data_IF_089638870786
#
_entry.id   IF_089638870786
#
_cell.length_a   1.000
_cell.length_b   1.000
_cell.length_c   1.000
_cell.angle_alpha   90.00
_cell.angle_beta   90.00
_cell.angle_gamma   90.00
#
_symmetry.space_group_name_H-M   'P 1'
#
loop_
_entity.id
_entity.type
_entity.pdbx_description
1 polymer ?
#
# COMPACT_ATOMS: atom_id res chain seq x y z
N UNK A 1 -6.55 10.41 17.71
CA UNK A 1 -5.33 9.44 17.19
C UNK A 1 -5.06 8.70 18.56
N UNK A 2 -6.00 7.02 17.17
CA UNK A 2 -5.43 5.94 18.19
C UNK A 2 -3.97 6.03 18.92
N UNK A 3 -3.70 5.82 19.94
CA UNK A 3 -2.00 5.00 19.97
C UNK A 3 -2.35 4.03 20.01
N UNK A 4 -2.77 2.97 19.74
CA UNK A 4 -2.60 1.42 19.56
C UNK A 4 -1.53 0.99 19.82
N UNK A 5 -1.40 -0.05 20.78
CA UNK A 5 -0.53 -0.92 21.53
C UNK A 5 0.10 -1.77 20.57
N UNK A 6 1.50 -1.80 20.31
CA UNK A 6 2.07 -2.38 18.61
C UNK A 6 2.19 -3.97 19.40
N UNK A 7 1.39 -5.07 19.08
CA UNK A 7 1.41 -6.59 19.66
C UNK A 7 2.31 -7.10 18.22
N UNK A 8 2.94 -8.38 19.14
CA UNK A 8 3.49 -9.38 18.03
C UNK A 8 2.88 -10.50 18.27
N UNK A 9 2.04 -11.16 17.52
CA UNK A 9 1.24 -12.27 17.92
C UNK A 9 2.08 -13.59 17.14
N UNK A 10 2.38 -14.46 18.10
CA UNK A 10 2.84 -15.72 17.24
C UNK A 10 2.19 -16.45 17.08
N UNK A 11 1.62 -17.38 16.36
CA UNK A 11 1.32 -18.33 16.32
C UNK A 11 1.87 -19.60 15.44
N UNK A 12 2.26 -20.70 17.03
CA UNK A 12 2.81 -22.21 17.04
C UNK A 12 1.94 -23.56 16.29
N UNK A 13 2.36 -23.87 15.34
CA UNK A 13 1.59 -24.96 14.53
C UNK A 13 2.29 -25.94 15.44
N UNK A 14 1.58 -26.49 15.31
CA UNK A 14 2.15 -28.09 16.40
C UNK A 14 2.96 -29.29 15.04
N UNK A 15 4.22 -29.09 15.72
CA UNK A 15 5.42 -29.74 14.95
C UNK A 15 6.25 -29.25 13.98
N UNK A 16 6.42 -28.00 13.84
CA UNK A 16 6.96 -27.55 12.83
C UNK A 16 8.27 -26.02 13.53
N UNK A 17 9.33 -25.83 13.35
CA UNK A 17 10.46 -24.67 14.23
C UNK A 17 10.00 -23.56 13.61
N UNK A 18 9.05 -23.29 12.87
CA UNK A 18 8.62 -21.90 11.97
C UNK A 18 7.19 -21.57 12.51
N UNK A 19 7.58 -20.76 13.15
CA UNK A 19 5.97 -19.74 13.84
C UNK A 19 5.61 -18.45 12.90
N UNK A 20 4.35 -18.84 12.37
CA UNK A 20 3.98 -17.60 11.80
C UNK A 20 3.75 -16.45 12.99
N UNK A 21 4.18 -15.24 12.11
CA UNK A 21 4.50 -14.20 13.23
C UNK A 21 4.27 -12.74 12.76
N UNK A 22 2.59 -12.27 13.01
CA UNK A 22 2.36 -11.19 12.94
C UNK A 22 2.66 -9.91 13.48
N UNK A 23 2.99 -8.84 13.29
CA UNK A 23 3.48 -7.46 13.53
C UNK A 23 2.65 -6.13 13.56
N UNK A 24 1.66 -5.84 14.09
CA UNK A 24 0.96 -4.98 13.70
C UNK A 24 0.42 -4.30 15.04
N UNK A 25 -0.85 -3.32 15.13
CA UNK A 25 -1.88 -2.81 16.00
C UNK A 25 -2.79 -3.52 16.62
N UNK A 26 -2.72 -3.78 17.39
CA UNK A 26 -3.54 -4.58 18.71
C UNK A 26 -4.59 -5.43 18.35
N UNK A 27 -5.61 -4.01 18.20
CA UNK A 27 -7.02 -3.65 17.30
C UNK A 27 -7.53 -4.43 16.36
N UNK A 28 -6.24 -4.41 15.20
CA UNK A 28 -6.39 -5.22 14.07
C UNK A 28 -6.05 -6.41 13.47
N UNK A 29 -5.08 -6.93 14.67
CA UNK A 29 -4.34 -8.31 14.54
C UNK A 29 -5.39 -9.38 14.31
N UNK A 30 -6.32 -9.15 14.95
CA UNK A 30 -7.38 -10.11 15.47
C UNK A 30 -8.11 -10.25 13.70
N UNK A 31 -8.50 -9.51 13.14
CA UNK A 31 -9.45 -9.24 11.58
C UNK A 31 -8.00 -9.75 10.76
N UNK A 32 -6.76 -9.69 10.43
CA UNK A 32 -6.14 -10.22 9.94
C UNK A 32 -5.56 -11.83 10.22
N UNK A 33 -5.69 -12.15 11.43
CA UNK A 33 -5.08 -13.64 12.12
C UNK A 33 -5.71 -14.72 11.61
N UNK A 34 -7.13 -14.60 11.04
CA UNK A 34 -7.74 -15.74 10.36
C UNK A 34 -7.83 -15.40 8.94
N UNK A 35 -6.76 -14.92 8.30
CA UNK A 35 -6.39 -14.97 6.79
C UNK A 35 -6.12 -16.61 6.36
N UNK A 36 -6.02 -16.88 5.09
CA UNK A 36 -5.26 -18.00 4.73
C UNK A 36 -3.87 -18.26 4.47
N UNK A 37 -3.18 -17.51 5.36
CA UNK A 37 -1.72 -17.50 5.27
C UNK A 37 -0.81 -18.83 5.31
N UNK A 38 -1.63 -19.56 4.93
CA UNK A 38 -0.96 -21.08 4.75
C UNK A 38 -0.77 -21.25 3.16
N UNK A 39 -1.37 -20.61 2.28
CA UNK A 39 -1.96 -20.37 1.11
C UNK A 39 -0.85 -19.34 0.21
N UNK A 40 -0.19 -19.70 -0.88
CA UNK A 40 0.28 -18.41 -1.72
C UNK A 40 -0.76 -17.69 -1.91
N UNK A 41 -0.41 -16.33 -2.04
CA UNK A 41 -1.44 -14.82 -2.75
C UNK A 41 -2.10 -15.16 -3.59
N UNK A 42 -1.67 -15.94 -4.87
CA UNK A 42 -2.24 -16.01 -6.19
C UNK A 42 -3.57 -17.12 -5.72
N UNK A 43 -3.56 -17.83 -4.84
CA UNK A 43 -4.35 -18.92 -4.58
C UNK A 43 -6.06 -18.48 -3.60
N UNK A 44 -5.36 -17.06 -3.05
CA UNK A 44 -6.59 -16.60 -2.46
C UNK A 44 -7.60 -16.54 -3.03
N UNK A 45 -9.05 -16.78 -2.41
CA UNK A 45 -10.29 -16.35 -2.62
C UNK A 45 -10.12 -15.13 -3.08
N UNK A 46 -10.89 -14.33 -4.31
CA UNK A 46 -10.94 -13.06 -4.83
C UNK A 46 -12.46 -12.87 -4.74
N UNK A 47 -12.91 -11.69 -4.02
CA UNK A 47 -14.27 -11.19 -4.34
C UNK A 47 -13.89 -10.07 -5.64
N UNK A 48 -14.89 -10.92 -6.94
CA UNK A 48 -14.84 -10.04 -8.48
C UNK A 48 -15.07 -8.67 -7.94
N UNK A 49 -15.58 -8.16 -7.27
CA UNK A 49 -16.05 -6.37 -6.86
C UNK A 49 -14.63 -5.81 -6.87
N UNK A 50 -13.82 -6.62 -5.70
CA UNK A 50 -12.72 -5.86 -5.08
C UNK A 50 -11.60 -5.95 -6.45
N UNK A 51 -11.29 -7.26 -7.52
CA UNK A 51 -10.40 -7.47 -7.91
C UNK A 51 -10.50 -6.31 -9.49
N UNK A 52 -11.67 -5.97 -9.29
CA UNK A 52 -11.53 -4.76 -10.75
C UNK A 52 -10.90 -3.14 -9.87
N UNK A 53 -10.54 -3.02 -8.73
CA UNK A 53 -10.10 -2.05 -7.93
C UNK A 53 -8.82 -2.26 -7.61
N UNK A 54 -8.09 -3.60 -8.07
CA UNK A 54 -6.48 -3.76 -8.05
C UNK A 54 -6.05 -3.09 -9.17
N UNK A 55 -4.69 -2.47 -8.85
CA UNK A 55 -3.94 -1.94 -9.71
C UNK A 55 -3.23 -2.59 -9.96
N UNK A 56 -2.54 -3.00 -11.49
CA UNK A 56 -1.40 -3.68 -11.84
C UNK A 56 -0.11 -3.43 -10.70
N UNK A 57 0.62 -4.38 -10.41
CA UNK A 57 1.47 -4.65 -9.40
C UNK A 57 2.53 -5.15 -9.90
N UNK A 58 3.85 -5.16 -9.38
CA UNK A 58 5.27 -6.12 -9.67
C UNK A 58 4.71 -7.03 -8.89
N UNK A 59 4.53 -6.50 -7.94
CA UNK A 59 4.11 -8.19 -6.63
C UNK A 59 2.38 -8.82 -6.82
N UNK A 60 2.61 -9.50 -6.23
CA UNK A 60 1.09 -10.33 -6.18
C UNK A 60 0.40 -9.49 -4.66
N UNK A 61 -0.70 -8.86 -5.47
CA UNK A 61 -1.89 -8.10 -4.55
C UNK A 61 -3.10 -8.73 -4.37
N UNK A 62 -3.10 -8.90 -3.00
CA UNK A 62 -4.99 -9.10 -3.06
C UNK A 62 -5.56 -7.98 -2.26
N UNK A 63 -7.06 -8.08 -2.50
CA UNK A 63 -7.77 -6.67 -1.80
C UNK A 63 -8.66 -8.21 -0.69
N UNK A 64 -8.63 -8.34 0.60
CA UNK A 64 -9.14 -9.15 0.99
C UNK A 64 -10.21 -8.64 2.37
N UNK A 65 -11.20 -9.20 2.20
CA UNK A 65 -12.63 -9.10 3.59
C UNK A 65 -11.91 -8.93 4.95
N UNK A 66 -12.21 -8.60 6.23
CA UNK A 66 -11.54 -9.04 7.29
C UNK A 66 -12.62 -10.22 7.50
N UNK A 67 -14.17 -10.41 7.30
CA UNK A 67 -14.22 -11.22 7.33
C UNK A 67 -15.68 -11.58 6.38
N UNK A 68 -16.90 -12.57 6.49
CA UNK A 68 -17.75 -12.34 5.23
C UNK A 68 -18.83 -12.01 5.55
N UNK A 69 -18.85 -10.25 5.89
CA UNK A 69 -20.13 -9.43 6.57
C UNK A 69 -19.45 -8.13 5.17
N UNK A 70 -20.71 -7.67 4.72
CA UNK A 70 -20.25 -6.91 3.44
C UNK A 70 -19.79 -5.95 3.84
N UNK A 71 -20.16 -5.16 5.14
CA UNK A 71 -19.74 -4.30 5.40
C UNK A 71 -18.22 -4.15 6.08
N UNK A 72 -17.82 -5.19 6.38
CA UNK A 72 -16.60 -5.79 7.03
C UNK A 72 -15.23 -4.57 6.26
N UNK A 73 -14.27 -4.56 7.05
CA UNK A 73 -12.76 -3.78 6.45
C UNK A 73 -12.21 -4.57 5.42
N UNK A 74 -11.85 -4.29 4.30
CA UNK A 74 -11.08 -4.26 3.44
C UNK A 74 -10.09 -4.37 3.54
N UNK A 75 -8.88 -5.07 3.57
CA UNK A 75 -7.38 -4.43 3.37
C UNK A 75 -6.54 -5.38 1.85
N UNK A 76 -6.00 -4.48 1.48
CA UNK A 76 -4.72 -5.20 0.59
C UNK A 76 -3.79 -5.85 1.10
N UNK A 77 -3.27 -6.50 0.82
CA UNK A 77 -2.44 -7.39 1.10
C UNK A 77 -0.99 -7.97 0.01
N UNK A 78 -0.23 -7.56 0.26
CA UNK A 78 0.76 -7.47 -0.99
C UNK A 78 1.81 -8.57 -0.14
N UNK A 79 2.48 -9.76 -1.61
CA UNK A 79 3.61 -10.52 -1.40
C UNK A 79 4.92 -9.39 -1.58
N UNK A 80 6.07 -10.09 -0.60
CA UNK A 80 7.63 -9.09 -0.60
C UNK A 80 8.23 -9.92 0.00
N UNK A 81 9.47 -9.33 0.23
CA UNK A 81 10.51 -9.99 0.74
C UNK A 81 10.68 -8.69 2.39
N UNK A 82 10.66 -9.71 3.26
CA UNK A 82 10.91 -9.22 4.67
C UNK A 82 11.29 -7.85 5.10
N UNK A 83 11.99 -7.38 4.28
CA UNK A 83 13.02 -6.15 4.67
C UNK A 83 12.08 -5.19 4.19
N UNK A 84 11.96 -5.12 3.08
CA UNK A 84 10.33 -4.27 2.20
C UNK A 84 9.42 -4.07 3.33
N UNK A 85 8.69 -5.63 3.30
CA UNK A 85 7.37 -5.10 4.37
C UNK A 85 7.80 -4.85 5.61
N UNK A 86 8.79 -4.59 6.35
CA UNK A 86 9.13 -4.46 7.90
C UNK A 86 9.70 -2.71 7.35
N UNK A 87 10.06 -2.56 6.40
CA UNK A 87 10.45 -0.90 5.77
C UNK A 87 8.91 -0.15 5.52
N UNK A 88 8.54 -0.48 4.75
CA UNK A 88 7.17 -0.08 4.39
C UNK A 88 6.37 0.21 5.59
N UNK A 89 6.24 -1.05 6.25
CA UNK A 89 4.78 -1.02 7.63
C UNK A 89 5.98 0.06 8.45
N UNK A 90 7.29 0.55 8.61
CA UNK A 90 7.19 1.27 9.74
C UNK A 90 7.49 2.75 8.68
N UNK A 91 7.88 3.13 7.56
CA UNK A 91 7.56 4.85 6.52
C UNK A 91 5.88 4.95 6.65
N UNK A 92 5.31 4.15 6.19
CA UNK A 92 3.96 3.80 6.50
C UNK A 92 3.36 4.64 7.98
N UNK A 93 3.68 4.03 8.94
CA UNK A 93 3.47 4.46 9.85
C UNK A 93 3.72 5.40 10.54
N UNK A 94 5.20 5.86 9.91
CA UNK A 94 5.36 7.20 10.56
C UNK A 94 4.52 8.31 9.70
N UNK A 95 4.62 7.94 8.40
CA UNK A 95 3.64 9.24 7.45
C UNK A 95 2.20 9.13 8.07
N UNK A 96 1.52 8.38 8.17
CA UNK A 96 0.24 8.50 9.08
C UNK A 96 0.06 9.15 10.10
N UNK A 97 1.40 8.88 11.06
CA UNK A 97 1.26 9.68 12.30
C UNK A 97 1.68 11.16 12.44
N UNK A 98 2.18 11.58 10.83
CA UNK A 98 2.10 12.70 10.54
C UNK A 98 1.01 13.46 9.79
N UNK A 99 -0.19 12.48 9.52
CA UNK A 99 -1.27 13.37 8.40
C UNK A 99 -0.58 13.61 6.85
N UNK A 100 0.50 12.41 6.67
CA UNK A 100 0.46 12.39 5.05
C UNK A 100 -0.40 11.48 4.46
N UNK A 101 -1.05 11.88 3.54
CA UNK A 101 -1.81 11.73 2.21
C UNK A 101 -0.88 10.09 2.19
N UNK A 102 -1.34 8.98 2.57
CA UNK A 102 -0.98 7.60 2.39
C UNK A 102 -1.79 6.54 3.02
N UNK A 103 -1.76 5.07 2.64
CA UNK A 103 -2.26 4.26 2.79
C UNK A 103 -2.02 3.62 4.14
N UNK A 104 -3.12 3.31 5.20
CA UNK A 104 -2.89 2.83 6.38
C UNK A 104 -2.17 1.86 6.69
N UNK A 105 -1.24 1.60 7.52
CA UNK A 105 -0.77 0.54 7.72
C UNK A 105 -1.28 -0.99 8.44
N UNK A 106 -1.61 -1.48 8.43
CA UNK A 106 -2.08 -2.77 9.36
C UNK A 106 -1.18 -3.78 9.99
N UNK A 107 -0.49 -4.81 9.49
CA UNK A 107 0.71 -5.61 9.68
C UNK A 107 1.66 -6.34 8.80
N UNK A 108 2.51 -6.68 9.55
CA UNK A 108 3.43 -7.30 8.89
C UNK A 108 3.22 -8.61 8.84
N UNK A 109 3.49 -9.86 8.18
CA UNK A 109 2.87 -11.57 8.44
C UNK A 109 4.22 -12.42 8.01
N UNK A 110 5.39 -12.62 8.65
CA UNK A 110 6.22 -13.41 8.58
C UNK A 110 6.33 -14.70 9.01
N UNK A 111 7.16 -15.67 8.02
CA UNK A 111 7.54 -17.08 8.56
C UNK A 111 5.79 -17.78 8.02
N UNK A 112 5.50 -17.64 7.02
CA UNK A 112 4.33 -18.05 6.48
C UNK A 112 4.63 -19.95 5.90
N UNK A 113 3.66 -20.21 5.96
CA UNK A 113 4.31 -21.87 4.94
C UNK A 113 3.76 -22.59 4.57
N UNK A 114 3.04 -22.77 3.60
CA UNK A 114 2.35 -23.83 2.68
C UNK A 114 2.31 -25.16 3.69
N UNK A 115 1.28 -25.69 2.66
CA UNK A 115 0.51 -26.95 3.33
C UNK A 115 1.54 -28.23 3.74
N UNK A 116 3.08 -28.24 2.25
CA UNK A 116 4.12 -29.06 2.44
C UNK A 116 5.23 -28.52 3.49
N UNK A 117 4.97 -27.44 3.95
CA UNK A 117 6.29 -26.72 4.82
C UNK A 117 6.86 -26.12 4.47
N UNK A 118 6.76 -25.68 2.69
CA UNK A 118 7.37 -24.99 2.10
C UNK A 118 7.84 -23.19 2.30
N UNK A 119 8.85 -22.98 2.45
CA UNK A 119 8.06 -21.12 2.97
C UNK A 119 7.49 -20.23 1.65
N UNK A 120 6.57 -19.52 2.06
CA UNK A 120 5.68 -18.08 1.45
C UNK A 120 6.19 -17.09 1.79
N UNK A 121 6.86 -15.90 0.78
CA UNK A 121 6.67 -15.05 0.75
C UNK A 121 6.34 -14.43 2.10
N UNK A 122 7.06 -13.08 2.39
CA UNK A 122 6.26 -12.32 3.50
C UNK A 122 5.10 -11.51 3.01
N UNK A 123 4.84 -11.02 3.93
CA UNK A 123 3.24 -10.23 3.82
C UNK A 123 3.25 -8.88 3.99
N UNK A 124 3.10 -7.66 3.76
CA UNK A 124 2.30 -6.82 4.57
C UNK A 124 0.57 -6.67 4.38
N UNK A 125 -0.27 -5.83 5.19
CA UNK A 125 -1.01 -5.80 5.52
C UNK A 125 -1.67 -3.99 5.36
N UNK A 126 -2.37 -3.31 4.10
CA UNK A 126 -2.62 -2.11 4.42
C UNK A 126 -4.11 -2.06 4.44
N UNK A 127 -4.25 -0.77 4.82
CA UNK A 127 -6.36 -0.98 4.54
C UNK A 127 -6.31 -0.83 3.30
N UNK A 128 -7.34 -0.85 2.74
CA UNK A 128 -7.98 -0.68 1.60
C UNK A 128 -8.86 0.84 1.48
N UNK A 129 -8.52 1.95 0.84
CA UNK A 129 -8.77 3.45 0.92
C UNK A 129 -10.25 3.35 0.18
N UNK A 130 -10.93 3.37 0.87
CA UNK A 130 -12.28 3.63 0.29
C UNK A 130 -12.90 4.52 -0.98
N UNK A 131 -13.59 4.16 -2.01
CA UNK A 131 -13.52 5.15 -3.41
C UNK A 131 -12.74 5.74 -3.89
N UNK A 132 -11.34 5.27 -3.67
CA UNK A 132 -10.57 5.69 -4.57
C UNK A 132 -10.26 4.05 -5.95
N UNK A 133 -9.36 4.93 -6.89
CA UNK A 133 -9.04 4.15 -7.49
C UNK A 133 -7.45 4.30 -8.07
N UNK A 134 -7.21 3.31 -8.87
CA UNK A 134 -5.50 3.18 -9.56
C UNK A 134 -6.13 3.85 -11.23
N UNK A 135 -5.04 5.12 -11.28
CA UNK A 135 -4.74 5.81 -12.96
C UNK A 135 -5.11 4.70 -13.76
N UNK A 136 -4.90 3.64 -14.21
CA UNK A 136 -5.30 2.70 -15.24
C UNK A 136 -6.54 2.91 -15.01
N UNK A 137 -7.53 2.19 -14.37
CA UNK A 137 -9.06 2.68 -14.01
C UNK A 137 -9.84 3.83 -14.76
N UNK A 138 -8.64 4.88 -14.08
CA UNK A 138 -9.33 6.74 -14.31
C UNK A 138 -9.03 6.83 -15.92
N UNK A 139 -8.31 6.14 -16.26
CA UNK A 139 -7.88 6.45 -18.16
C UNK A 139 -8.21 5.58 -18.95
N UNK A 140 -9.31 4.59 -18.29
CA UNK A 140 -9.38 3.15 -18.94
C UNK A 140 -10.68 3.71 -20.06
N UNK A 141 -11.03 4.98 -20.20
CA UNK A 141 -12.53 5.64 -20.51
C UNK A 141 -12.07 6.69 -21.35
N UNK A 142 -13.03 7.67 -21.43
CA UNK A 142 -12.77 9.10 -22.73
C UNK A 142 -12.15 9.97 -21.30
N UNK A 143 -11.25 10.04 -21.84
CA UNK A 143 -10.62 10.90 -20.34
C UNK A 143 -10.46 12.54 -21.00
N UNK A 144 -10.70 13.39 -20.35
CA UNK A 144 -10.34 14.84 -20.40
C UNK A 144 -9.10 15.30 -20.54
N UNK A 145 -8.68 16.48 -21.29
CA UNK A 145 -7.77 17.12 -20.83
C UNK A 145 -7.83 17.72 -19.83
N UNK A 146 -8.79 18.18 -18.65
CA UNK A 146 -8.93 18.26 -17.65
C UNK A 146 -8.92 17.71 -16.34
N UNK A 147 -9.03 16.25 -16.83
CA UNK A 147 -8.95 15.26 -15.67
C UNK A 147 -7.26 15.04 -15.80
N UNK A 148 -7.13 15.08 -16.60
CA UNK A 148 -5.49 14.42 -17.05
C UNK A 148 -5.29 15.63 -15.72
N UNK A 149 -5.15 16.84 -16.10
CA UNK A 149 -4.26 18.20 -15.27
C UNK A 149 -5.10 18.14 -14.14
N UNK A 150 -6.26 17.31 -13.41
CA UNK A 150 -6.42 17.59 -11.94
C UNK A 150 -6.11 16.35 -11.49
N UNK A 151 -5.42 15.20 -12.18
CA UNK A 151 -4.30 14.04 -11.42
C UNK A 151 -3.17 14.62 -11.47
N UNK A 152 -2.94 15.35 -12.46
CA UNK A 152 -1.43 15.35 -12.24
C UNK A 152 -0.91 16.63 -10.79
N UNK A 153 -1.95 17.62 -10.81
CA UNK A 153 -2.28 18.69 -9.32
C UNK A 153 -2.32 17.54 -8.54
N UNK A 154 -2.73 16.79 -8.41
CA UNK A 154 -2.94 15.92 -7.11
C UNK A 154 -1.81 15.17 -6.33
N UNK A 155 -1.37 14.10 -7.47
CA UNK A 155 0.32 14.11 -7.57
C UNK A 155 1.23 14.79 -6.91
N UNK A 156 1.61 15.91 -7.93
CA UNK A 156 2.11 17.38 -7.30
C UNK A 156 1.62 17.76 -5.83
N UNK A 157 0.85 17.72 -5.72
CA UNK A 157 -0.05 18.10 -4.44
C UNK A 157 0.94 17.55 -3.07
N UNK A 158 0.13 15.79 -3.05
CA UNK A 158 0.87 14.42 -2.64
C UNK A 158 2.51 14.69 -3.07
N UNK A 159 3.28 15.24 -3.59
CA UNK A 159 4.88 15.10 -3.49
C UNK A 159 5.19 16.11 -2.49
N UNK A 160 4.47 17.62 -2.75
CA UNK A 160 5.07 19.03 -2.10
C UNK A 160 4.70 18.10 -0.67
N UNK A 161 3.52 17.83 0.20
CA UNK A 161 3.15 17.25 1.23
C UNK A 161 4.33 16.42 1.58
N UNK A 162 4.58 15.39 0.89
CA UNK A 162 6.02 14.61 1.38
C UNK A 162 7.19 15.50 1.56
N UNK A 163 7.37 15.88 0.55
CA UNK A 163 8.34 17.17 0.79
C UNK A 163 8.50 17.92 2.36
N UNK A 164 7.86 18.18 2.53
CA UNK A 164 7.60 19.36 3.76
C UNK A 164 7.43 18.37 5.11
N UNK A 165 7.39 17.59 4.99
CA UNK A 165 7.42 15.98 6.07
C UNK A 165 8.51 15.62 6.35
N UNK A 166 9.67 15.68 4.88
CA UNK A 166 10.32 15.60 4.80
C UNK A 166 11.19 14.14 4.37
N UNK A 167 10.04 13.83 3.76
CA UNK A 167 10.06 11.95 3.01
C UNK A 167 10.23 12.50 1.45
N UNK A 168 11.84 11.79 1.01
CA UNK A 168 12.13 11.26 -0.23
C UNK A 168 11.19 10.36 -0.73
N UNK A 169 10.50 10.44 -1.71
CA UNK A 169 9.77 8.92 -2.23
C UNK A 169 10.68 8.26 -3.24
N UNK A 170 11.32 9.10 -3.79
CA UNK A 170 12.25 8.47 -5.05
C UNK A 170 12.04 7.11 -5.61
N UNK A 171 10.84 6.97 -5.69
CA UNK A 171 9.63 5.93 -7.13
C UNK A 171 8.68 6.85 -7.18
N UNK A 172 8.42 7.47 -7.52
CA UNK A 172 7.48 8.58 -7.86
C UNK A 172 6.50 8.33 -9.05
N UNK A 173 5.85 7.13 -8.86
CA UNK A 173 4.98 6.60 -10.47
C UNK A 173 3.54 7.02 -9.87
N UNK A 174 2.56 6.83 -10.98
CA UNK A 174 1.29 6.84 -10.73
C UNK A 174 0.69 5.38 -9.93
N UNK A 175 1.74 4.09 -10.86
CA UNK A 175 1.45 3.05 -10.16
C UNK A 175 1.79 3.01 -8.69
N UNK A 176 1.83 3.93 -7.74
CA UNK A 176 2.44 3.99 -6.55
C UNK A 176 1.27 5.09 -5.97
N UNK A 177 0.41 5.42 -6.91
CA UNK A 177 -0.38 6.47 -5.92
C UNK A 177 -1.99 5.53 -6.45
N UNK A 178 -2.80 6.07 -5.23
CA UNK A 178 -4.31 5.68 -5.66
C UNK A 178 -4.82 7.54 -5.35
N UNK A 179 -6.09 7.01 -6.47
CA UNK A 179 -6.57 8.66 -6.54
C UNK A 179 -8.16 8.97 -6.40
N UNK A 180 -8.10 9.39 -5.27
CA UNK A 180 -10.14 9.70 -5.03
C UNK A 180 -10.28 11.02 -5.46
N UNK A 181 -11.60 10.63 -5.83
CA UNK A 181 -12.75 12.35 -6.33
C UNK A 181 -13.14 13.04 -5.44
N UNK A 182 -12.47 13.91 -5.43
CA UNK A 182 -13.05 15.15 -4.13
C UNK A 182 -14.45 16.45 -5.48
N UNK A 183 -14.68 17.12 -4.64
CA UNK A 183 -15.14 18.62 -4.84
C UNK A 183 -14.25 19.22 -6.11
N UNK A 184 -13.23 19.30 -6.31
CA UNK A 184 -12.34 20.09 -6.80
C UNK A 184 -11.36 19.40 -8.05
N UNK A 185 -11.36 18.25 -7.71
CA UNK A 185 -10.58 17.00 -8.98
C UNK A 185 -9.99 15.76 -7.93
N UNK A 186 -9.31 15.55 -7.91
CA UNK A 186 -7.98 14.52 -7.61
C UNK A 186 -7.13 14.25 -5.99
N UNK A 187 -7.95 13.66 -5.23
CA UNK A 187 -6.74 13.89 -4.13
C UNK A 187 -6.13 12.16 -4.47
N UNK A 188 -4.96 12.48 -4.40
CA UNK A 188 -3.57 11.70 -4.78
C UNK A 188 -3.04 10.96 -3.07
N UNK A 189 -2.94 9.90 -2.85
CA UNK A 189 -2.55 8.72 -1.63
C UNK A 189 -1.08 7.97 -2.19
N UNK A 190 -0.41 7.88 -1.57
CA UNK A 190 0.91 7.11 -1.71
C UNK A 190 0.23 5.75 -1.15
N UNK A 191 0.44 4.53 -2.18
CA UNK A 191 0.32 3.42 -1.67
C UNK A 191 1.64 2.58 -1.24
N UNK A 192 2.85 2.98 -2.09
CA UNK A 192 3.56 2.28 -2.06
C UNK A 192 5.23 2.80 -1.61
N UNK A 193 5.68 2.55 -0.26
CA UNK A 193 6.87 3.47 0.37
C UNK A 193 7.94 2.45 0.17
N UNK A 194 7.70 1.58 0.17
CA UNK A 194 9.62 0.87 0.12
C UNK A 194 10.19 1.35 -0.13
N UNK A 195 11.15 2.34 -1.16
CA UNK A 195 11.70 2.68 -1.58
C UNK A 195 11.94 4.54 -0.89
N UNK A 196 11.15 4.78 -0.35
CA UNK A 196 10.88 6.17 0.27
C UNK A 196 12.10 6.24 1.61
N UNK A 197 12.39 7.20 1.98
CA UNK A 197 13.16 7.93 3.10
C UNK A 197 13.04 8.87 3.79
N UNK A 198 12.91 8.95 5.23
CA UNK A 198 12.97 10.29 5.82
C UNK A 198 14.12 10.73 6.01
N UNK A 199 14.24 11.89 5.54
CA UNK A 199 15.95 12.94 5.93
C UNK A 199 15.24 14.16 6.94
N UNK A 200 15.80 14.54 7.84
CA UNK A 200 15.68 16.02 8.29
C UNK A 200 15.63 17.45 7.95
N UNK A 201 15.84 16.88 6.33
CA UNK A 201 15.72 18.41 5.40
C UNK A 201 16.37 17.51 3.80
N UNK A 202 15.14 17.66 2.76
CA UNK A 202 15.09 17.19 1.58
C UNK A 202 16.28 18.52 1.11
N UNK A 203 17.02 17.94 0.36
CA UNK A 203 18.12 19.35 -0.57
C UNK A 203 17.81 19.06 -1.94
N UNK A 204 17.49 20.23 -2.44
CA UNK A 204 17.24 20.72 -3.71
C UNK A 204 17.35 19.60 -4.63
N UNK A 205 18.16 18.70 -4.92
CA UNK A 205 18.60 17.88 -5.89
C UNK A 205 17.93 16.48 -5.79
N UNK A 206 17.29 15.97 -4.59
CA UNK A 206 16.56 14.88 -3.60
C UNK A 206 15.75 15.41 -4.12
N UNK A 207 14.57 16.57 -4.05
CA UNK A 207 13.53 17.17 -5.01
C UNK A 207 13.26 17.23 -6.18
N UNK A 208 14.33 17.78 -6.98
CA UNK A 208 14.58 17.82 -8.14
C UNK A 208 14.43 15.95 -9.20
N UNK A 209 15.18 15.36 -8.35
CA UNK A 209 15.13 13.79 -8.95
C UNK A 209 13.38 13.52 -8.88
N UNK A 210 12.84 13.55 -7.32
CA UNK A 210 11.48 13.00 -7.71
C UNK A 210 10.29 13.51 -8.64
N UNK A 211 10.82 15.29 -9.10
CA UNK A 211 10.16 15.55 -9.92
C UNK A 211 10.45 15.20 -10.86
N UNK A 212 11.68 14.63 -11.53
CA UNK A 212 12.07 14.16 -12.70
C UNK A 212 11.55 12.23 -12.71
N UNK A 213 11.50 12.25 -11.88
CA UNK A 213 10.74 10.73 -11.61
C UNK A 213 9.45 10.66 -12.03
N UNK A 214 8.83 11.82 -11.64
CA UNK A 214 7.10 11.88 -11.48
C UNK A 214 7.27 12.54 -13.11
N UNK A 215 8.19 13.35 -13.82
CA UNK A 215 7.52 13.48 -14.84
C UNK A 215 7.74 12.68 -16.36
N UNK A 216 8.79 11.71 -16.01
CA UNK A 216 9.29 10.71 -16.99
C UNK A 216 8.01 9.56 -16.87
N UNK A 217 7.84 9.01 -15.36
CA UNK A 217 6.55 8.20 -15.29
C UNK A 217 5.39 8.97 -15.89
N UNK A 218 5.18 9.59 -15.65
CA UNK A 218 3.80 10.23 -16.10
C UNK A 218 3.76 10.18 -17.32
N UNK A 219 4.37 11.00 -17.99
CA UNK A 219 5.23 11.36 -19.65
C UNK A 219 4.98 9.64 -20.28
N UNK A 220 5.41 8.35 -19.74
CA UNK A 220 5.21 7.10 -19.99
C UNK A 220 4.22 6.27 -20.21
N UNK A 221 3.50 6.91 -19.06
CA UNK A 221 2.13 5.96 -18.34
C UNK A 221 1.14 6.97 -19.54
N UNK A 222 0.97 7.83 -20.25
CA UNK A 222 0.03 8.81 -20.81
C UNK A 222 0.78 8.57 -22.18
N UNK A 223 1.32 7.99 -22.82
CA UNK A 223 2.01 7.29 -24.13
C UNK A 223 1.18 5.67 -24.62
N UNK A 224 1.26 5.24 -23.84
CA UNK A 224 0.68 3.96 -23.80
C UNK A 224 -1.10 3.48 -23.75
#
# INVERSE_FOLDING_TARGET
>A
MRRGVHVLVTIMRENRAMALRITGLGEEIASVTGLPWHLPLEEWPEDPILAEKRGISRHVVRLVRASNDPDAEVYAVKETVSEFANREYVILRQLSQMNAPCVEQVAVVEGRTDAKGEELPCAIVTRFLPYSLPYRVLLSGAVTAHEITTMASGLALLLVRLHLLGFWWGDCSLSNTLFRRDAEGFAAYLVDAETGEFQKSLSDGQREHDLEIVHFNVAAELED
#
